data_IF_362481805487
#
_entry.id   IF_362481805487
#
_cell.length_a   1.000
_cell.length_b   1.000
_cell.length_c   1.000
_cell.angle_alpha   90.00
_cell.angle_beta   90.00
_cell.angle_gamma   90.00
#
_symmetry.space_group_name_H-M   'P 1'
#
loop_
_entity.id
_entity.type
_entity.pdbx_description
1 polymer ?
#
# COMPACT_ATOMS: atom_id res chain seq x y z
N UNK A 1 9.69 -17.67 -5.85
CA UNK A 1 9.30 -16.44 -5.34
C UNK A 1 10.89 -16.34 -4.30
N UNK A 2 11.44 -15.02 -4.91
CA UNK A 2 12.71 -14.85 -4.17
C UNK A 2 12.19 -14.48 -2.73
N UNK A 3 13.26 -14.56 -1.56
CA UNK A 3 13.26 -14.34 -0.17
C UNK A 3 12.87 -12.76 -0.52
N UNK A 4 13.85 -12.06 -1.19
CA UNK A 4 13.90 -10.55 -1.31
C UNK A 4 12.52 -9.83 -1.46
N UNK A 5 11.66 -10.48 -2.66
CA UNK A 5 10.22 -10.45 -2.58
C UNK A 5 9.45 -10.22 -1.96
N UNK A 6 9.56 -11.50 -1.29
CA UNK A 6 8.69 -11.27 0.23
C UNK A 6 8.98 -10.22 1.20
N UNK A 7 10.01 -10.49 1.34
CA UNK A 7 10.32 -9.05 2.13
C UNK A 7 9.48 -7.66 1.93
N UNK A 8 9.92 -7.55 0.76
CA UNK A 8 9.34 -6.31 0.05
C UNK A 8 8.21 -6.16 0.38
N UNK A 9 7.34 -7.63 0.08
CA UNK A 9 5.81 -7.57 0.20
C UNK A 9 5.13 -6.98 1.52
N UNK A 10 6.37 -7.75 2.41
CA UNK A 10 5.69 -7.52 4.40
C UNK A 10 5.93 -6.21 4.26
N UNK A 11 7.29 -5.35 3.67
CA UNK A 11 7.10 -4.07 4.33
C UNK A 11 6.19 -3.39 3.86
N UNK A 12 5.88 -3.26 2.67
CA UNK A 12 5.00 -2.52 1.67
C UNK A 12 3.62 -3.03 2.57
N UNK A 13 2.88 -4.30 2.93
CA UNK A 13 1.70 -4.47 3.78
C UNK A 13 1.70 -3.72 4.78
N UNK A 14 2.54 -3.48 5.37
CA UNK A 14 2.90 -3.34 6.85
C UNK A 14 2.39 -1.91 7.07
N UNK A 15 3.31 -1.31 5.96
CA UNK A 15 3.55 0.29 6.18
C UNK A 15 1.99 0.55 5.79
N UNK A 16 1.26 0.03 4.91
CA UNK A 16 0.00 0.65 4.37
C UNK A 16 -1.12 0.04 5.18
N UNK A 17 -0.93 -0.82 6.08
CA UNK A 17 -1.78 -1.25 7.42
C UNK A 17 -2.11 0.10 7.82
N UNK A 18 -0.97 1.14 8.37
CA UNK A 18 -1.17 2.59 8.56
C UNK A 18 -2.02 3.55 8.24
N UNK A 19 -1.80 3.55 6.94
CA UNK A 19 -2.70 4.04 5.86
C UNK A 19 -4.24 3.73 5.41
N UNK A 20 -4.10 3.04 5.07
CA UNK A 20 -5.81 1.83 5.39
C UNK A 20 -6.30 2.22 6.64
N UNK A 21 -6.10 2.19 7.22
CA UNK A 21 -6.71 2.24 8.83
C UNK A 21 -7.02 4.21 8.83
N UNK A 22 -6.28 4.93 8.36
CA UNK A 22 -6.76 6.05 8.25
C UNK A 22 -7.30 6.47 7.58
N UNK A 23 -7.72 5.56 6.32
CA UNK A 23 -8.55 5.89 5.17
C UNK A 23 -9.46 5.58 5.80
N UNK A 24 -9.92 4.40 6.07
CA UNK A 24 -11.17 4.35 6.53
C UNK A 24 -11.66 4.50 7.75
N UNK A 25 -10.93 5.70 8.99
CA UNK A 25 -11.78 6.67 9.76
C UNK A 25 -11.81 7.96 9.25
N UNK A 26 -11.89 7.95 8.15
CA UNK A 26 -11.97 9.12 7.39
C UNK A 26 -10.83 10.12 7.53
N UNK A 27 -9.32 9.78 8.15
CA UNK A 27 -8.41 10.78 8.27
C UNK A 27 -7.71 11.43 7.03
N UNK A 28 -7.91 10.61 6.05
CA UNK A 28 -6.98 10.89 4.77
C UNK A 28 -8.38 10.81 3.40
N UNK A 29 -7.97 11.46 2.73
CA UNK A 29 -9.37 11.29 1.72
C UNK A 29 -8.59 9.87 0.66
N UNK A 30 -9.65 9.68 -0.62
CA UNK A 30 -9.04 8.71 -1.52
C UNK A 30 -8.03 9.30 -2.15
N UNK A 31 -8.19 10.38 -2.76
CA UNK A 31 -6.52 11.08 -3.53
C UNK A 31 -5.60 10.94 -2.39
N UNK A 32 -5.32 11.40 -1.29
CA UNK A 32 -4.36 11.21 -0.55
C UNK A 32 -4.07 9.85 -0.68
N UNK A 33 -4.66 8.87 -0.84
CA UNK A 33 -4.29 7.42 -0.20
C UNK A 33 -3.52 7.04 -1.51
N UNK A 34 -4.41 7.63 -2.32
CA UNK A 34 -3.64 7.44 -3.88
C UNK A 34 -1.93 7.51 -3.74
N UNK A 35 -1.76 8.83 -3.63
CA UNK A 35 -0.46 9.31 -3.35
C UNK A 35 0.85 8.53 -2.55
N UNK A 36 -0.12 8.31 -1.64
CA UNK A 36 0.60 7.61 -0.09
C UNK A 36 1.25 6.22 -1.01
N UNK A 37 0.18 5.54 -1.59
CA UNK A 37 0.46 4.02 -1.75
C UNK A 37 1.66 4.35 -3.07
N UNK A 38 1.34 5.08 -3.82
CA UNK A 38 2.22 5.20 -5.06
C UNK A 38 3.84 5.74 -4.33
N UNK A 39 3.87 6.47 -3.67
CA UNK A 39 5.37 6.90 -2.94
C UNK A 39 5.98 5.02 -1.90
N UNK A 40 4.77 4.73 -1.35
CA UNK A 40 5.45 3.55 -0.73
C UNK A 40 5.24 2.12 -1.68
N UNK A 41 4.92 2.21 -2.87
CA UNK A 41 5.40 1.32 -4.24
C UNK A 41 6.47 1.74 -4.26
N UNK A 42 6.82 2.86 -4.38
CA UNK A 42 8.38 3.40 -5.04
C UNK A 42 9.53 2.97 -4.11
N UNK A 43 9.35 3.58 -2.61
CA UNK A 43 10.13 3.26 -1.43
C UNK A 43 10.59 1.90 -0.91
N UNK A 44 9.37 1.23 -1.10
CA UNK A 44 9.64 -0.38 -0.59
C UNK A 44 10.74 -1.09 -1.81
N UNK A 45 10.09 -0.60 -2.89
CA UNK A 45 10.66 -0.98 -4.34
C UNK A 45 9.60 -2.00 -4.69
N UNK A 46 8.54 -1.92 -4.65
CA UNK A 46 7.51 -2.96 -4.69
C UNK A 46 7.30 -3.22 -6.24
N UNK A 47 6.87 -4.06 -6.97
CA UNK A 47 6.76 -3.54 -8.37
C UNK A 47 5.00 -3.19 -9.25
N UNK A 48 5.45 -1.66 -9.93
CA UNK A 48 4.33 -0.96 -9.65
C UNK A 48 3.27 -2.31 -10.55
N UNK A 49 3.26 -2.93 -11.09
CA UNK A 49 2.15 -3.99 -11.42
C UNK A 49 1.96 -5.12 -10.38
N UNK A 50 2.25 -5.43 -9.46
CA UNK A 50 2.46 -6.69 -8.20
C UNK A 50 0.87 -6.91 -8.16
N UNK A 51 0.17 -7.88 -8.19
CA UNK A 51 -0.89 -8.22 -6.98
C UNK A 51 -1.13 -7.73 -6.08
N UNK A 52 0.09 -7.83 -5.10
CA UNK A 52 -0.41 -7.44 -3.89
C UNK A 52 -0.64 -5.91 -3.32
N UNK A 53 -0.08 -5.28 -4.06
CA UNK A 53 -0.83 -4.26 -4.37
C UNK A 53 -2.50 -3.51 -3.46
N UNK A 54 -2.12 -3.13 -2.93
CA UNK A 54 -3.67 -2.64 -2.31
C UNK A 54 -4.27 -0.92 -2.44
N UNK A 55 -4.70 -1.21 -3.60
CA UNK A 55 -5.54 -0.17 -4.26
C UNK A 55 -6.86 0.58 -3.92
N UNK A 56 -7.17 1.79 -3.43
CA UNK A 56 -8.48 2.27 -2.49
C UNK A 56 -9.31 1.83 -3.25
N UNK A 57 -9.42 1.04 -4.27
CA UNK A 57 -10.99 0.67 -4.90
C UNK A 57 -10.89 -0.98 -4.20
N UNK A 58 -9.84 -1.48 -3.66
CA UNK A 58 -9.93 -2.87 -2.76
C UNK A 58 -10.21 -2.53 -1.11
N UNK A 59 -10.35 -1.43 -0.97
CA UNK A 59 -10.71 -1.15 0.89
C UNK A 59 -12.25 -0.78 1.03
N UNK A 60 -12.52 -2.08 1.53
CA UNK A 60 -14.03 -1.41 1.76
C UNK A 60 -14.51 -1.31 3.62
N UNK A 61 -15.50 0.15 2.93
CA UNK A 61 -15.73 1.02 3.95
C UNK A 61 -16.43 0.69 4.96
#
# INVERSE_FOLDING_TARGET
MSKEYSDIVKLYVSVMAIFIDAYKKGEITKKEYKKIEEKVVEKTGLNPISLYRIKVEDIKI
#
